data_IF_072936559566
#
_entry.id   IF_072936559566
#
_cell.length_a   1.000
_cell.length_b   1.000
_cell.length_c   1.000
_cell.angle_alpha   90.00
_cell.angle_beta   90.00
_cell.angle_gamma   90.00
#
_symmetry.space_group_name_H-M   'P 1'
#
loop_
_entity.id
_entity.type
_entity.pdbx_description
1 polymer ?
#
# COMPACT_ATOMS: atom_id res chain seq x y z
N UNK A 1 -1.84 -26.12 -16.82
CA UNK A 1 -2.17 -26.14 -15.49
C UNK A 1 -2.18 -25.19 -14.29
N UNK A 2 -3.45 -24.76 -13.66
CA UNK A 2 -3.60 -23.80 -12.90
C UNK A 2 -3.52 -24.82 -11.75
N UNK A 3 -2.91 -24.48 -10.79
CA UNK A 3 -3.04 -25.04 -9.20
C UNK A 3 -4.89 -24.58 -8.53
N UNK A 4 -6.04 -25.69 -7.92
CA UNK A 4 -6.85 -24.99 -7.89
C UNK A 4 -6.87 -24.39 -6.44
N UNK A 5 -7.58 -23.54 -5.95
CA UNK A 5 -7.63 -22.70 -4.76
C UNK A 5 -7.59 -23.88 -3.57
N UNK A 6 -6.28 -23.53 -2.77
CA UNK A 6 -5.93 -24.45 -1.49
C UNK A 6 -6.71 -23.41 -0.13
N UNK A 7 -7.59 -24.51 0.73
CA UNK A 7 -7.91 -23.84 1.87
C UNK A 7 -6.72 -22.88 2.78
N UNK A 8 -5.48 -23.01 2.29
CA UNK A 8 -4.51 -22.84 2.98
C UNK A 8 -4.13 -21.29 2.11
N UNK A 9 -4.34 -20.87 1.28
CA UNK A 9 -4.38 -20.07 0.46
C UNK A 9 -5.03 -18.95 1.30
N UNK A 10 -4.49 -17.92 2.22
CA UNK A 10 -4.83 -16.72 2.62
C UNK A 10 -5.17 -15.47 1.74
N UNK A 11 -5.67 -15.02 2.24
CA UNK A 11 -6.58 -13.54 1.27
C UNK A 11 -5.28 -12.83 0.74
N UNK A 12 -5.32 -12.64 -1.02
CA UNK A 12 -4.74 -12.12 -1.51
C UNK A 12 -4.09 -10.93 -0.82
N UNK A 13 -3.25 -10.22 -1.02
CA UNK A 13 -2.83 -8.73 -0.53
C UNK A 13 -3.15 -7.59 -1.92
N UNK A 14 -4.07 -6.68 -1.21
CA UNK A 14 -4.40 -5.95 -2.08
C UNK A 14 -3.17 -5.52 -2.72
N UNK A 15 -3.67 -5.52 -4.12
CA UNK A 15 -2.51 -4.60 -5.20
C UNK A 15 -2.87 -3.15 -5.05
N UNK A 16 -2.13 -2.23 -5.03
CA UNK A 16 -2.38 -0.96 -5.29
C UNK A 16 -1.39 -0.64 -6.14
N UNK A 17 -2.05 0.54 -6.78
CA UNK A 17 -1.56 0.71 -7.98
C UNK A 17 -1.15 2.28 -7.68
N UNK A 18 0.08 2.43 -6.80
CA UNK A 18 0.85 3.76 -6.70
C UNK A 18 2.48 3.82 -6.79
N UNK A 19 2.71 5.48 -6.87
CA UNK A 19 3.56 5.54 -7.73
C UNK A 19 4.25 6.75 -6.96
N UNK A 20 6.00 6.83 -6.66
CA UNK A 20 6.96 7.68 -6.05
C UNK A 20 5.32 9.43 -6.33
N UNK A 21 5.73 10.01 -5.13
CA UNK A 21 4.68 10.84 -4.62
C UNK A 21 3.16 10.61 -4.65
N UNK A 22 2.83 10.02 -5.09
CA UNK A 22 1.39 9.62 -4.53
C UNK A 22 1.13 9.69 -2.85
N UNK A 23 -0.30 9.90 -2.59
CA UNK A 23 -0.46 10.79 -1.52
C UNK A 23 -1.19 9.22 -0.99
N UNK A 24 -0.77 8.80 0.37
CA UNK A 24 -1.20 8.03 0.71
C UNK A 24 -1.90 8.00 2.28
N UNK A 25 -2.38 7.39 2.73
CA UNK A 25 -2.95 7.39 4.59
C UNK A 25 -2.76 6.06 5.17
N UNK A 26 -2.38 6.12 6.77
CA UNK A 26 -2.02 4.66 7.40
C UNK A 26 -3.73 4.06 7.57
N UNK A 27 -3.75 2.91 7.22
CA UNK A 27 -5.29 2.03 7.52
C UNK A 27 -4.90 0.96 8.82
N UNK A 28 -3.82 1.33 9.59
CA UNK A 28 -3.33 0.51 11.11
C UNK A 28 -2.33 1.07 11.33
N UNK A 29 -2.68 0.85 12.73
CA UNK A 29 -1.07 1.23 13.85
C UNK A 29 0.07 0.66 13.28
N UNK A 30 1.03 1.89 12.92
CA UNK A 30 2.30 1.55 12.45
C UNK A 30 3.50 2.42 13.64
N UNK A 31 4.54 1.49 13.90
CA UNK A 31 5.42 1.91 14.85
C UNK A 31 5.85 3.33 14.84
N UNK A 32 5.00 4.40 15.53
CA UNK A 32 4.87 5.49 16.04
C UNK A 32 3.98 6.22 14.76
N UNK A 33 3.40 5.84 14.24
CA UNK A 33 2.50 6.49 13.43
C UNK A 33 0.98 5.59 12.98
N UNK A 34 0.43 6.50 14.04
CA UNK A 34 -1.41 6.03 14.24
C UNK A 34 -2.09 5.92 12.73
N UNK A 35 -3.12 4.88 13.01
CA UNK A 35 -3.87 4.83 12.03
C UNK A 35 -4.47 6.16 11.25
N UNK A 36 -4.51 6.46 10.10
CA UNK A 36 -5.45 7.55 9.49
C UNK A 36 -4.36 8.74 9.63
N UNK A 37 -2.92 8.62 9.45
CA UNK A 37 -1.75 9.54 9.16
C UNK A 37 -1.52 9.40 8.07
N UNK A 38 -1.19 10.84 7.21
CA UNK A 38 -1.14 11.04 5.92
C UNK A 38 0.01 10.84 5.64
N UNK A 39 1.04 10.37 4.84
CA UNK A 39 1.70 10.39 4.05
C UNK A 39 2.11 10.58 2.63
N UNK A 40 3.54 10.22 1.91
CA UNK A 40 3.29 9.98 0.58
C UNK A 40 4.65 9.13 0.32
N UNK A 41 4.23 8.48 -0.96
CA UNK A 41 5.56 7.64 -1.17
C UNK A 41 6.63 8.16 -1.44
N UNK A 42 7.77 7.50 -1.32
CA UNK A 42 8.89 7.86 -1.99
C UNK A 42 9.42 6.81 -2.68
N UNK A 43 9.29 5.53 -2.26
CA UNK A 43 9.61 4.72 -3.37
C UNK A 43 8.41 3.62 -3.71
N UNK A 44 8.11 3.26 -4.81
CA UNK A 44 7.63 2.15 -5.02
C UNK A 44 8.53 1.18 -6.05
N UNK A 45 8.44 -0.03 -5.32
CA UNK A 45 9.08 -1.02 -6.33
C UNK A 45 8.44 -2.37 -5.86
N UNK A 46 9.05 -3.87 -6.81
CA UNK A 46 8.68 -4.55 -6.72
C UNK A 46 7.79 -4.81 -8.13
N UNK A 47 7.70 -6.10 -8.74
CA UNK A 47 7.04 -6.39 -9.96
C UNK A 47 6.01 -7.39 -9.40
N UNK A 48 5.82 -8.69 -8.91
CA UNK A 48 5.07 -9.19 -7.96
C UNK A 48 4.09 -8.85 -6.54
N UNK A 49 4.86 -8.90 -6.12
CA UNK A 49 4.76 -8.08 -4.53
C UNK A 49 5.28 -6.48 -4.62
N UNK A 50 4.21 -5.45 -4.71
CA UNK A 50 4.85 -3.88 -5.03
C UNK A 50 4.86 -3.99 -3.68
N UNK A 51 5.81 -2.79 -2.58
CA UNK A 51 6.83 -2.73 -1.40
C UNK A 51 6.77 -1.06 -1.78
N UNK A 52 6.20 -0.59 -0.43
CA UNK A 52 6.01 1.41 -0.76
C UNK A 52 7.05 1.64 0.16
N UNK A 53 8.09 2.64 0.42
CA UNK A 53 8.67 3.24 1.47
C UNK A 53 7.83 4.14 1.22
N UNK A 54 6.87 4.89 2.60
CA UNK A 54 6.24 5.96 2.86
C UNK A 54 6.94 6.83 3.97
N UNK A 55 7.07 8.31 3.35
CA UNK A 55 7.66 9.53 3.99
C UNK A 55 5.57 9.99 4.92
N UNK A 56 5.45 9.88 6.53
CA UNK A 56 4.40 10.30 6.98
C UNK A 56 4.80 11.58 7.80
N UNK A 57 3.44 12.35 7.39
CA UNK A 57 3.39 13.57 7.70
C UNK A 57 3.95 14.21 8.93
N UNK A 58 4.47 13.03 10.31
CA UNK A 58 4.73 13.02 11.20
C UNK A 58 6.41 13.00 11.39
N UNK A 59 6.76 12.67 10.27
CA UNK A 59 8.45 13.20 9.88
C UNK A 59 8.91 11.43 9.96
N UNK A 60 8.07 10.05 10.11
CA UNK A 60 8.66 8.84 9.97
C UNK A 60 8.43 8.10 8.83
N UNK A 61 9.86 7.50 8.47
CA UNK A 61 9.99 6.76 7.57
C UNK A 61 9.95 5.02 7.92
N UNK A 62 8.79 4.65 6.99
CA UNK A 62 8.66 3.44 6.83
C UNK A 62 8.64 2.92 5.62
N UNK A 63 9.81 1.51 5.23
CA UNK A 63 9.86 1.11 4.07
C UNK A 63 9.21 -0.60 4.69
N UNK A 64 9.19 -1.52 3.28
CA UNK A 64 8.30 -2.40 3.17
C UNK A 64 6.85 -2.54 3.41
N UNK A 65 6.14 -1.37 3.00
CA UNK A 65 4.84 -1.33 3.06
C UNK A 65 3.90 -2.08 1.97
N UNK A 66 2.74 -2.63 2.09
CA UNK A 66 2.12 -3.18 0.90
C UNK A 66 0.21 -2.70 1.45
N UNK A 67 -0.21 -3.28 0.81
CA UNK A 67 -1.91 -3.06 0.81
C UNK A 67 -2.47 -3.13 1.81
N UNK A 68 -1.85 -4.14 2.92
CA UNK A 68 -2.29 -3.85 4.20
C UNK A 68 -2.13 -2.90 4.92
N UNK A 69 -1.47 -2.09 4.79
CA UNK A 69 -0.50 -0.78 5.84
C UNK A 69 -1.18 0.24 5.40
N UNK A 70 -1.41 0.76 4.18
CA UNK A 70 -1.48 1.86 3.25
C UNK A 70 -2.58 2.11 2.34
N UNK A 71 -3.33 3.21 2.38
CA UNK A 71 -4.31 3.44 1.09
C UNK A 71 -3.81 4.57 0.66
N UNK A 72 -4.55 4.79 -0.91
CA UNK A 72 -4.64 5.96 -1.84
C UNK A 72 -5.19 7.04 -1.00
N UNK A 73 -5.14 8.23 -0.77
CA UNK A 73 -5.10 9.53 0.07
C UNK A 73 -5.56 10.53 -1.13
N UNK A 74 -5.01 10.21 -2.49
CA UNK A 74 -5.56 10.88 -3.75
C UNK A 74 -6.75 10.46 -4.45
N UNK A 75 -6.98 11.97 -4.76
CA UNK A 75 -8.40 10.69 -6.18
C UNK A 75 -7.79 10.20 -6.91
N UNK A 76 -8.07 8.61 -7.44
CA UNK A 76 -8.52 8.08 -8.06
C UNK A 76 -8.21 8.36 -9.59
N UNK A 77 -7.31 8.58 -10.10
CA UNK A 77 -6.47 8.79 -11.45
C UNK A 77 -6.70 7.23 -12.25
N UNK A 78 -8.44 6.96 -12.61
CA UNK A 78 -8.58 5.62 -13.10
C UNK A 78 -8.89 4.40 -12.25
N UNK A 79 -9.75 4.69 -11.38
CA UNK A 79 -10.72 3.26 -11.57
C UNK A 79 -11.36 2.80 -12.87
N UNK A 80 -10.23 2.44 -14.16
CA UNK A 80 -11.62 2.61 -14.83
C UNK A 80 -11.82 0.77 -15.21
N UNK A 81 -13.17 0.71 -14.27
CA UNK A 81 -14.14 -0.24 -14.22
C UNK A 81 -14.90 -0.22 -15.90
N UNK A 82 -14.10 -1.76 -16.56
CA UNK A 82 -14.52 -2.29 -17.64
C UNK A 82 -15.96 -3.49 -17.68
#
# INVERSE_FOLDING_TARGET
MAWPPHSLAGEPIPELVLRPGDPVVSVVDLPAVPKGTKGRVEVADGFAWRRYTVRFGNGIYIDFLDGRHIESAGRRRGLRRR
#
